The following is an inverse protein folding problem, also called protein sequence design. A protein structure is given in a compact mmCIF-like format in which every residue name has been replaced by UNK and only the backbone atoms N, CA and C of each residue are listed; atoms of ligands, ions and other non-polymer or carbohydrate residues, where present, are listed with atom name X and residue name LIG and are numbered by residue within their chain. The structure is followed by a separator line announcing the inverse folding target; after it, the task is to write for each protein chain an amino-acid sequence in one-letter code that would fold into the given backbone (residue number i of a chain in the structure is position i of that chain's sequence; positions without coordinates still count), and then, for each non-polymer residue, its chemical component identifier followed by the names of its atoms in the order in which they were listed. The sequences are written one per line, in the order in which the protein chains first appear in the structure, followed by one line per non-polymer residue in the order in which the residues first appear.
data_IF_013184292864
#
_entry.id   IF_013184292864
#
_cell.length_a   1.000
_cell.length_b   1.000
_cell.length_c   1.000
_cell.angle_alpha   90.00
_cell.angle_beta   90.00
_cell.angle_gamma   90.00
#
_symmetry.space_group_name_H-M   'P 1'
#
loop_
_entity.id
_entity.type
_entity.pdbx_description
1 polymer ?
#
# COMPACT_ATOMS: atom_id res chain seq x y z
N UNK A 1 -20.79 -5.81 -8.73
CA UNK A 1 -20.24 -6.83 -7.93
C UNK A 1 -18.66 -6.73 -7.56
N UNK A 2 -18.07 -6.69 -6.50
CA UNK A 2 -16.82 -6.32 -5.82
C UNK A 2 -16.06 -7.63 -6.01
N UNK A 3 -15.80 -8.37 -6.88
CA UNK A 3 -15.17 -9.75 -6.86
C UNK A 3 -13.70 -9.72 -6.91
N UNK A 4 -13.87 -10.85 -5.98
CA UNK A 4 -12.25 -11.23 -5.11
C UNK A 4 -11.08 -10.40 -4.53
N UNK A 5 -11.35 -9.24 -3.60
CA UNK A 5 -9.94 -8.41 -3.75
C UNK A 5 -8.82 -9.23 -2.87
N UNK A 6 -7.71 -9.47 -3.22
CA UNK A 6 -6.77 -9.91 -2.43
C UNK A 6 -6.08 -8.63 -1.64
N UNK A 7 -6.07 -8.42 -0.11
CA UNK A 7 -5.56 -7.71 -0.07
C UNK A 7 -4.51 -7.30 0.95
N UNK A 8 -3.17 -6.96 0.73
CA UNK A 8 -1.94 -6.71 1.39
C UNK A 8 -1.91 -5.27 2.34
N UNK A 9 -1.97 -5.82 3.77
CA UNK A 9 -1.41 -4.55 4.94
C UNK A 9 -0.11 -4.15 4.82
N UNK A 10 -0.48 -3.00 4.72
CA UNK A 10 0.80 -2.58 5.48
C UNK A 10 0.81 -1.09 6.48
N UNK A 11 2.14 -0.58 7.10
CA UNK A 11 2.20 0.24 7.76
C UNK A 11 3.10 1.24 7.39
N UNK A 12 3.19 2.59 7.88
CA UNK A 12 3.80 3.63 7.45
C UNK A 12 4.55 3.85 8.86
N UNK A 13 5.98 3.65 8.44
CA UNK A 13 7.00 4.04 9.75
C UNK A 13 7.53 5.35 9.62
N UNK A 14 7.36 6.04 10.22
CA UNK A 14 7.90 7.40 10.48
C UNK A 14 9.63 7.52 11.22
N UNK A 15 10.01 7.41 11.04
CA UNK A 15 11.88 7.41 11.64
C UNK A 15 12.13 8.52 12.51
N UNK A 16 11.46 9.77 11.41
CA UNK A 16 12.37 11.09 11.83
C UNK A 16 11.30 11.88 12.75
N UNK A 17 9.78 11.69 13.02
CA UNK A 17 8.81 11.90 13.43
C UNK A 17 9.22 11.64 14.87
N UNK A 18 9.06 12.61 16.06
CA UNK A 18 8.68 11.95 17.35
C UNK A 18 7.77 11.22 17.96
N UNK A 19 6.74 11.92 17.17
CA UNK A 19 5.26 11.26 18.03
C UNK A 19 4.40 10.85 16.75
N UNK A 20 4.60 9.25 16.06
CA UNK A 20 3.72 9.32 14.76
C UNK A 20 2.77 8.14 15.31
N UNK A 21 1.21 8.37 15.15
CA UNK A 21 -0.01 8.32 15.33
C UNK A 21 -0.84 7.92 13.78
N UNK A 22 -1.78 7.21 14.30
CA UNK A 22 -3.21 7.29 13.18
C UNK A 22 -3.56 9.11 12.94
N UNK A 23 -3.61 9.74 13.77
CA UNK A 23 -4.11 10.80 13.81
C UNK A 23 -2.84 12.28 13.08
N UNK A 24 -1.72 11.80 13.18
CA UNK A 24 -0.44 12.55 12.60
C UNK A 24 -0.30 13.99 11.87
N UNK A 25 -1.99 13.90 10.65
CA UNK A 25 -2.03 14.62 9.92
C UNK A 25 -3.27 15.03 9.58
N UNK A 26 -3.57 14.81 10.86
CA UNK A 26 -4.95 15.66 10.76
C UNK A 26 -4.74 17.40 10.70
N UNK A 27 -5.79 18.29 10.26
CA UNK A 27 -5.23 19.51 10.48
C UNK A 27 -5.10 20.15 12.00
N UNK A 28 -5.07 19.37 12.97
CA UNK A 28 -4.07 19.95 14.31
C UNK A 28 -3.24 19.26 14.55
N UNK A 29 -2.71 18.38 14.24
CA UNK A 29 -1.26 17.97 14.96
C UNK A 29 -0.46 18.12 13.82
N UNK A 30 0.76 19.25 14.67
CA UNK A 30 2.04 19.09 13.93
C UNK A 30 2.92 18.18 15.10
N UNK A 31 3.34 17.66 13.79
CA UNK A 31 4.29 16.42 14.68
C UNK A 31 5.99 17.15 14.15
N UNK A 32 6.79 16.79 15.20
CA UNK A 32 8.01 17.19 15.04
C UNK A 32 9.19 16.17 14.32
N UNK A 33 9.32 16.81 13.19
CA UNK A 33 10.73 16.05 12.67
C UNK A 33 12.16 16.25 12.80
N UNK A 34 12.75 15.43 12.89
CA UNK A 34 14.29 15.05 13.27
C UNK A 34 15.36 14.80 12.11
N UNK A 35 14.79 15.37 10.18
CA UNK A 35 15.11 14.59 9.17
C UNK A 35 16.44 15.29 8.71
N UNK A 36 16.90 14.94 8.41
CA UNK A 36 18.62 15.33 7.79
C UNK A 36 18.87 16.08 6.63
N UNK A 37 16.99 16.58 6.46
CA UNK A 37 16.79 17.33 4.75
C UNK A 37 16.64 18.91 5.09
N UNK A 38 16.71 19.09 6.62
CA UNK A 38 16.13 20.55 6.92
C UNK A 38 17.46 20.76 7.73
N UNK A 39 18.19 21.69 7.80
CA UNK A 39 19.11 22.21 8.01
C UNK A 39 18.92 22.28 9.84
N UNK A 40 17.60 22.45 10.30
CA UNK A 40 17.42 22.36 11.72
C UNK A 40 16.80 21.06 12.23
N UNK A 41 17.52 20.61 13.42
CA UNK A 41 17.56 19.19 14.02
C UNK A 41 16.61 18.97 14.57
N UNK A 42 15.30 20.11 14.75
CA UNK A 42 13.97 20.01 14.96
C UNK A 42 13.12 21.07 14.14
N UNK A 43 12.59 20.64 13.21
CA UNK A 43 11.66 21.16 12.62
C UNK A 43 9.83 20.89 12.77
N UNK A 44 9.22 21.58 12.44
CA UNK A 44 7.57 21.01 12.07
C UNK A 44 7.81 20.27 10.67
N UNK A 45 7.14 19.20 10.96
CA UNK A 45 7.09 17.68 9.93
C UNK A 45 6.41 18.71 8.81
N UNK A 46 7.02 19.08 7.80
CA UNK A 46 7.04 19.98 6.48
C UNK A 46 6.67 18.28 5.23
N UNK A 47 5.61 18.05 4.57
CA UNK A 47 5.09 17.28 3.26
C UNK A 47 6.44 17.81 2.07
N UNK A 48 6.53 16.63 1.56
CA UNK A 48 7.40 16.74 0.69
C UNK A 48 8.72 17.31 0.62
N UNK A 49 8.90 18.38 1.85
CA UNK A 49 10.51 18.98 2.28
C UNK A 49 11.10 17.47 2.84
N UNK A 50 10.69 16.86 4.04
CA UNK A 50 11.00 16.49 5.01
C UNK A 50 11.23 14.72 4.57
N UNK A 51 11.88 14.07 5.16
CA UNK A 51 11.57 12.36 4.64
C UNK A 51 10.25 11.84 4.62
N UNK A 52 10.04 11.15 3.47
CA UNK A 52 8.40 10.28 3.80
C UNK A 52 8.97 8.95 4.79
N UNK A 53 7.70 8.26 4.47
CA UNK A 53 7.69 7.14 5.87
C UNK A 53 8.41 5.84 4.89
N UNK A 54 8.97 4.85 5.67
CA UNK A 54 8.93 3.67 5.21
C UNK A 54 8.17 2.46 4.91
N UNK A 55 7.89 1.94 3.92
CA UNK A 55 6.28 0.99 4.41
C UNK A 55 7.08 -0.45 4.18
N UNK A 56 6.14 -0.48 5.35
CA UNK A 56 6.29 -2.28 6.09
C UNK A 56 5.56 -2.81 5.79
N UNK A 57 5.23 -3.77 5.24
CA UNK A 57 4.28 -4.64 4.84
C UNK A 57 3.72 -5.89 5.98
N UNK A 58 2.85 -6.25 6.01
CA UNK A 58 2.44 -7.29 7.22
C UNK A 58 2.91 -8.59 7.23
N UNK A 59 3.34 -9.45 7.94
CA UNK A 59 3.93 -10.52 7.94
C UNK A 59 2.80 -11.51 7.86
N UNK A 60 3.28 -12.87 7.83
CA UNK A 60 1.87 -14.01 7.82
C UNK A 60 1.31 -14.20 9.16
N UNK A 61 2.39 -13.94 10.16
CA UNK A 61 1.71 -14.15 11.43
C UNK A 61 1.14 -12.42 11.73
N UNK A 62 1.44 -11.43 11.21
CA UNK A 62 0.38 -10.36 12.04
C UNK A 62 -1.32 -10.64 11.01
N UNK A 63 -2.24 -9.79 12.01
CA UNK A 63 -3.41 -9.88 11.56
C UNK A 63 -3.77 -9.46 10.35
N UNK A 64 -4.58 -10.04 9.34
CA UNK A 64 -4.65 -9.54 8.32
C UNK A 64 -6.75 -9.02 8.58
N UNK A 65 -6.32 -7.56 8.14
CA UNK A 65 -8.01 -6.53 8.10
C UNK A 65 -7.85 -6.29 6.91
N UNK A 66 -9.36 -6.31 6.84
CA UNK A 66 -9.95 -6.07 5.48
C UNK A 66 -10.82 -4.90 5.73
N UNK A 67 -10.92 -4.07 4.13
CA UNK A 67 -11.71 -3.03 4.14
C UNK A 67 -13.15 -3.74 4.10
N UNK A 68 -14.28 -3.24 5.09
CA UNK A 68 -15.52 -3.47 5.27
C UNK A 68 -16.30 -1.87 4.13
N UNK A 69 -15.93 -0.89 4.80
CA UNK A 69 -17.06 0.10 4.42
C UNK A 69 -15.80 1.33 3.95
N UNK A 70 -15.67 2.65 3.50
CA UNK A 70 -15.28 3.90 3.31
C UNK A 70 -16.08 4.65 3.49
N UNK A 71 -15.88 4.96 4.74
CA UNK A 71 -16.23 6.14 5.99
C UNK A 71 -16.13 7.30 6.20
N UNK A 72 -16.05 8.42 4.42
CA UNK A 72 -15.13 9.67 4.99
C UNK A 72 -13.90 9.85 5.60
N UNK A 73 -13.65 10.39 6.77
CA UNK A 73 -12.20 10.57 7.63
C UNK A 73 -11.29 9.15 7.46
N UNK A 74 -12.42 8.01 7.92
CA UNK A 74 -12.14 6.81 8.37
C UNK A 74 -12.27 5.52 7.85
N UNK A 75 -11.63 4.29 7.72
CA UNK A 75 -11.55 3.32 6.82
C UNK A 75 -12.22 2.46 7.92
N UNK A 76 -13.64 1.69 7.82
CA UNK A 76 -14.26 0.39 8.41
C UNK A 76 -13.45 -1.05 8.40
N UNK A 77 -12.65 -1.08 9.16
CA UNK A 77 -11.87 -2.27 9.13
C UNK A 77 -12.42 -3.41 10.08
N UNK A 78 -12.62 -5.02 9.21
CA UNK A 78 -12.42 -5.69 10.04
C UNK A 78 -11.55 -6.90 9.87
N UNK A 79 -11.57 -7.89 11.23
CA UNK A 79 -10.48 -8.91 10.51
C UNK A 79 -10.76 -9.47 9.66
N UNK A 80 -10.24 -10.26 8.99
CA UNK A 80 -10.32 -11.33 7.69
C UNK A 80 -11.22 -12.51 8.08
N UNK A 81 -12.25 -13.18 6.96
CA UNK A 81 -12.61 -14.26 7.39
C UNK A 81 -11.79 -15.60 7.25
N UNK A 82 -12.13 -16.39 7.37
CA UNK A 82 -11.17 -17.81 6.95
C UNK A 82 -10.47 -17.52 5.80
N UNK A 83 -11.40 -17.61 4.63
CA UNK A 83 -11.46 -17.69 3.44
C UNK A 83 -10.36 -16.46 2.86
N UNK A 84 -10.61 -15.56 3.50
CA UNK A 84 -9.62 -14.58 2.90
C UNK A 84 -8.29 -14.60 3.98
N UNK A 85 -8.26 -14.99 4.56
CA UNK A 85 -6.78 -15.78 5.03
C UNK A 85 -6.15 -16.69 4.38
N UNK A 86 -6.93 -17.75 4.00
CA UNK A 86 -6.46 -18.70 2.70
C UNK A 86 -6.04 -18.51 1.42
N UNK A 87 -6.72 -17.32 1.23
CA UNK A 87 -6.44 -16.37 -0.54
C UNK A 87 -4.97 -15.72 -0.30
N UNK A 88 -4.83 -15.15 1.17
CA UNK A 88 -3.24 -15.09 1.18
C UNK A 88 -2.09 -15.66 0.70
N UNK A 89 -1.25 -14.91 -0.72
CA UNK A 89 -0.09 -15.55 -1.27
C UNK A 89 0.84 -15.74 -0.62
N UNK A 90 1.06 -17.19 0.25
CA UNK A 90 1.78 -18.15 0.97
C UNK A 90 3.09 -18.74 -0.16
N UNK A 91 4.22 -18.30 -0.39
CA UNK A 91 5.42 -19.11 -0.51
C UNK A 91 5.60 -20.34 -0.01
N UNK A 92 4.87 -20.85 1.01
CA UNK A 92 5.06 -22.02 2.20
C UNK A 92 5.34 -23.30 1.20
N UNK A 93 4.47 -23.44 -0.05
CA UNK A 93 4.06 -24.58 -1.38
C UNK A 93 5.87 -24.80 -1.93
N UNK A 94 6.21 -23.42 -2.40
CA UNK A 94 7.70 -23.31 -3.08
C UNK A 94 8.87 -23.47 -3.11
N UNK A 95 9.18 -24.16 -1.23
CA UNK A 95 10.56 -24.55 -1.01
C UNK A 95 11.16 -25.76 -1.48
N UNK A 96 10.95 -26.12 -2.34
CA UNK A 96 11.35 -27.49 -3.08
C UNK A 96 12.25 -27.40 -4.43
N UNK A 97 11.86 -26.43 -4.92
CA UNK A 97 12.37 -26.43 -6.22
C UNK A 97 11.82 -24.66 -6.73
N UNK A 98 13.31 -24.50 -7.21
CA UNK A 98 13.32 -22.83 -7.85
C UNK A 98 12.42 -22.97 -9.22
N UNK A 99 12.41 -24.35 -10.03
CA UNK A 99 11.67 -24.32 -11.29
C UNK A 99 10.01 -24.10 -10.51
N UNK A 100 9.70 -25.14 -9.59
CA UNK A 100 8.50 -25.43 -9.21
C UNK A 100 7.87 -23.75 -8.57
N UNK A 101 8.63 -23.03 -8.10
CA UNK A 101 8.61 -21.75 -7.86
C UNK A 101 8.40 -20.75 -8.93
N UNK A 102 9.17 -21.06 -9.60
CA UNK A 102 8.60 -20.17 -10.87
C UNK A 102 7.77 -20.61 -12.00
N UNK A 103 7.31 -21.50 -11.79
CA UNK A 103 5.88 -22.53 -12.80
C UNK A 103 4.92 -21.79 -11.74
N UNK A 104 4.70 -21.93 -10.02
CA UNK A 104 3.87 -21.63 -9.58
C UNK A 104 3.29 -20.28 -9.15
N UNK A 105 4.61 -19.42 -9.33
CA UNK A 105 3.89 -17.91 -9.44
C UNK A 105 3.08 -17.02 -10.07
N UNK A 106 2.80 -17.36 -11.53
CA UNK A 106 1.84 -17.06 -12.13
C UNK A 106 0.45 -17.16 -11.47
N UNK A 107 0.34 -18.56 -10.82
CA UNK A 107 -1.14 -18.84 -10.39
C UNK A 107 -1.22 -18.02 -9.00
N UNK A 108 0.07 -17.70 -8.17
CA UNK A 108 -0.06 -16.60 -6.86
C UNK A 108 -0.83 -14.82 -7.50
N UNK A 109 -0.59 -14.97 -8.87
CA UNK A 109 -0.64 -13.21 -8.84
C UNK A 109 -1.54 -12.78 -10.35
N UNK A 110 -2.31 -14.45 -11.34
CA UNK A 110 -3.03 -14.05 -12.14
C UNK A 110 -4.04 -14.19 -12.08
N UNK A 111 -5.13 -13.02 -12.13
CA UNK A 111 -6.57 -13.26 -11.91
C UNK A 111 -7.46 -12.61 -10.99
N UNK A 112 -6.06 -12.11 -10.36
CA UNK A 112 -5.95 -11.26 -8.66
C UNK A 112 -6.57 -10.21 -8.96
N UNK A 113 -6.88 -9.39 -7.90
CA UNK A 113 -7.61 -7.56 -7.94
C UNK A 113 -6.64 -7.68 -6.41
N UNK A 114 -5.40 -6.77 -6.65
CA UNK A 114 -4.63 -6.79 -5.40
C UNK A 114 -5.00 -5.11 -4.53
N UNK A 115 -5.09 -5.19 -3.49
CA UNK A 115 -5.64 -3.54 -2.56
C UNK A 115 -4.97 -3.66 -1.65
N UNK A 116 -4.12 -2.46 -1.69
CA UNK A 116 -3.31 -2.20 -0.42
C UNK A 116 -4.22 -1.31 0.59
N UNK A 117 -3.75 -2.13 1.93
CA UNK A 117 -4.28 -1.21 3.34
C UNK A 117 -3.62 -0.98 4.24
N UNK A 118 -3.81 0.49 4.48
CA UNK A 118 -3.05 0.77 5.65
C UNK A 118 -4.27 1.48 6.50
N UNK A 119 -4.28 1.17 8.29
CA UNK A 119 -5.39 1.31 8.74
C UNK A 119 -6.39 1.84 8.73
N UNK A 120 -7.55 2.63 9.84
CA UNK A 120 -8.39 3.13 9.33
C UNK A 120 -8.11 4.40 8.58
N UNK A 121 -6.87 5.21 9.06
CA UNK A 121 -6.85 6.55 8.34
C UNK A 121 -6.77 6.28 6.53
N UNK A 122 -7.53 7.01 5.70
CA UNK A 122 -6.96 7.23 4.07
C UNK A 122 -6.39 7.90 4.21
N UNK A 123 -5.39 7.03 3.44
CA UNK A 123 -3.97 7.73 2.68
C UNK A 123 -4.26 7.33 1.35
N UNK A 124 -5.00 7.98 0.41
CA UNK A 124 -4.40 7.61 -0.80
C UNK A 124 -3.25 7.72 -1.98
N UNK A 125 -2.34 8.68 -1.39
CA UNK A 125 -1.10 8.91 -1.81
C UNK A 125 0.08 8.18 -1.22
N UNK A 126 -0.25 7.85 0.13
CA UNK A 126 0.35 6.59 0.80
C UNK A 126 0.40 5.32 0.36
N UNK A 127 -1.03 5.05 -0.27
CA UNK A 127 -1.34 3.92 -0.58
C UNK A 127 -0.66 3.81 -2.14
N UNK A 128 -0.82 4.67 -3.02
CA UNK A 128 -0.16 4.19 -4.07
C UNK A 128 1.39 4.43 -4.05
N UNK A 129 1.68 5.04 -3.38
CA UNK A 129 3.36 4.97 -3.20
C UNK A 129 3.78 3.61 -2.05
N UNK A 130 3.18 2.63 -1.30
CA UNK A 130 2.97 1.30 -1.04
C UNK A 130 3.00 0.92 -2.09
N UNK A 131 1.92 0.84 -3.05
CA UNK A 131 1.50 -0.18 -4.38
C UNK A 131 2.79 -0.21 -5.34
N UNK A 132 3.25 0.79 -5.43
CA UNK A 132 4.74 0.94 -6.37
C UNK A 132 5.75 0.05 -5.69
N UNK A 133 5.75 0.59 -4.09
CA UNK A 133 7.12 -0.13 -3.08
C UNK A 133 6.61 -1.75 -3.27
N UNK A 134 5.48 -2.18 -3.12
CA UNK A 134 5.01 -3.50 -3.26
C UNK A 134 5.50 -4.28 -4.36
N UNK A 135 4.51 -3.43 -5.76
CA UNK A 135 5.47 -4.09 -7.46
C UNK A 135 6.65 -4.18 -7.19
N UNK A 136 7.53 -3.34 -7.28
CA UNK A 136 8.76 -3.14 -7.47
C UNK A 136 9.87 -4.02 -6.51
N UNK A 137 9.33 -4.90 -5.41
CA UNK A 137 9.61 -6.19 -4.66
C UNK A 137 9.42 -7.44 -5.35
N UNK A 138 8.75 -7.26 -6.56
CA UNK A 138 8.30 -8.74 -6.92
C UNK A 138 9.36 -9.23 -8.28
N UNK A 139 9.39 -10.17 -8.50
CA UNK A 139 10.26 -10.76 -9.80
C UNK A 139 8.90 -10.28 -10.50
N UNK A 140 10.09 -9.38 -11.62
CA UNK A 140 9.54 -10.33 -12.61
C UNK A 140 8.33 -10.35 -13.64
N UNK A 141 8.24 -11.76 -13.47
CA UNK A 141 7.80 -13.01 -13.68
C UNK A 141 6.35 -12.71 -12.63
N UNK A 142 6.49 -12.83 -11.49
CA UNK A 142 5.18 -11.81 -10.73
C UNK A 142 4.14 -10.72 -11.19
N UNK A 143 4.95 -9.49 -11.83
CA UNK A 143 4.49 -8.60 -12.18
C UNK A 143 3.72 -9.10 -13.31
N UNK A 144 4.62 -9.51 -14.54
CA UNK A 144 3.73 -10.17 -15.51
C UNK A 144 2.46 -10.77 -15.11
N UNK A 145 2.19 -11.47 -14.64
CA UNK A 145 0.63 -12.06 -13.99
C UNK A 145 -0.04 -11.09 -13.52
N UNK A 146 0.11 -9.85 -12.89
CA UNK A 146 -0.46 -9.06 -12.16
C UNK A 146 -1.72 -8.17 -13.23
N UNK A 147 -2.71 -8.40 -12.90
CA UNK A 147 -3.99 -8.05 -14.55
C UNK A 147 -4.23 -6.48 -13.48
N UNK A 148 -5.10 -7.04 -12.54
CA UNK A 148 -5.88 -6.00 -11.79
C UNK A 148 -5.61 -5.53 -10.58
N UNK A 149 -5.84 -4.18 -10.14
CA UNK A 149 -5.32 -3.46 -8.82
C UNK A 149 -6.54 -2.57 -8.59
N UNK A 150 -6.84 -2.50 -7.40
CA UNK A 150 -7.44 -1.36 -6.58
C UNK A 150 -7.16 -0.67 -5.77
N UNK A 151 -7.55 0.74 -5.99
CA UNK A 151 -7.18 2.19 -4.78
C UNK A 151 -8.46 2.14 -4.42
N UNK A 152 -8.21 2.48 -3.36
CA UNK A 152 -9.25 3.96 -2.02
C UNK A 152 -9.12 5.11 -2.73
N UNK A 153 -9.73 5.56 -3.56
CA UNK A 153 -10.29 6.42 -4.00
C UNK A 153 -11.47 7.06 -3.16
N UNK A 154 -10.68 8.23 -1.67
CA UNK A 154 -11.69 8.87 -1.06
C UNK A 154 -11.71 10.26 -1.06
N UNK A 155 -12.58 11.61 -0.75
CA UNK A 155 -12.47 12.50 -0.70
C UNK A 155 -12.34 13.24 -0.04
N UNK A 156 -11.44 12.20 1.33
CA UNK A 156 -10.43 12.76 2.44
C UNK A 156 -9.39 11.54 2.21
N UNK A 157 -8.24 12.54 1.51
CA UNK A 157 -7.52 12.19 1.78
C UNK A 157 -6.38 12.57 3.23
N UNK A 158 -6.12 12.34 4.53
CA UNK A 158 -5.63 12.50 5.62
C UNK A 158 -4.83 13.69 5.21
N UNK A 159 -3.27 13.69 4.43
CA UNK A 159 -2.57 14.09 4.40
C UNK A 159 -2.40 15.22 2.63
N UNK A 160 -2.72 14.84 2.05
CA UNK A 160 -2.42 15.40 0.63
C UNK A 160 -2.92 16.45 -0.27
N UNK A 161 -2.52 17.83 -0.40
CA UNK A 161 -3.21 18.60 -1.45
C UNK A 161 -3.66 18.15 -2.25
N UNK A 162 -4.50 18.48 -3.61
CA UNK A 162 -5.02 17.61 -4.57
C UNK A 162 -3.91 17.41 -5.43
N UNK A 163 -2.77 17.97 -5.50
CA UNK A 163 -1.94 18.35 -6.69
C UNK A 163 -0.95 17.19 -6.22
N UNK A 164 -0.50 16.90 -4.52
CA UNK A 164 0.36 16.23 -4.14
C UNK A 164 -0.22 14.66 -4.16
N UNK A 165 -1.49 14.44 -4.34
CA UNK A 165 -1.98 12.96 -3.94
C UNK A 165 -2.05 12.71 -5.92
N UNK A 166 -2.06 13.61 -6.91
CA UNK A 166 -1.73 13.24 -8.26
C UNK A 166 -0.54 13.52 -8.77
N UNK A 167 0.67 13.85 -8.40
CA UNK A 167 1.95 12.65 -8.37
C UNK A 167 2.22 11.71 -7.68
N UNK A 168 1.39 11.15 -6.97
CA UNK A 168 1.63 9.83 -6.73
C UNK A 168 1.06 8.85 -7.39
N UNK A 169 -0.30 9.53 -7.56
CA UNK A 169 -1.13 8.46 -8.37
C UNK A 169 -0.23 8.65 -9.87
N UNK A 170 0.18 9.75 -10.60
CA UNK A 170 0.36 9.73 -11.82
C UNK A 170 2.30 8.59 -11.79
N UNK A 171 3.15 8.66 -10.72
CA UNK A 171 3.91 8.49 -10.52
C UNK A 171 3.04 6.13 -10.34
N UNK A 172 2.28 6.08 -9.66
CA UNK A 172 2.52 4.58 -9.69
C UNK A 172 1.49 4.24 -11.61
N UNK A 173 0.87 5.20 -12.00
CA UNK A 173 0.38 4.90 -13.27
C UNK A 173 1.55 4.62 -14.40
N UNK A 174 2.44 5.47 -14.06
CA UNK A 174 3.61 5.25 -15.15
C UNK A 174 4.47 4.28 -14.64
N UNK A 175 4.97 3.86 -13.57
CA UNK A 175 4.91 2.08 -13.02
C UNK A 175 4.45 1.07 -13.32
N UNK A 176 3.13 1.53 -13.86
CA UNK A 176 2.39 0.26 -14.18
C UNK A 176 2.59 -0.17 -14.75
N UNK A 177 2.39 1.33 -16.28
CA UNK A 177 2.71 0.84 -17.68
C UNK A 177 3.66 0.61 -18.15
N UNK A 178 4.97 1.17 -17.23
CA UNK A 178 6.45 0.41 -17.43
C UNK A 178 6.41 -0.96 -17.03
N UNK A 179 6.10 -1.64 -16.40
CA UNK A 179 6.45 -2.90 -15.27
C UNK A 179 5.80 -3.79 -15.46
N UNK A 180 4.24 -3.66 -15.88
CA UNK A 180 2.83 -4.69 -15.78
C UNK A 180 2.64 -4.69 -17.07
N UNK A 181 3.22 -5.35 -17.72
CA UNK A 181 2.69 -5.63 -19.26
C UNK A 181 1.50 -6.44 -19.93
N UNK A 182 0.95 -7.18 -19.00
CA UNK A 182 -0.41 -7.62 -18.62
C UNK A 182 -1.32 -6.87 -17.69
N UNK A 183 -1.25 -5.61 -17.44
CA UNK A 183 -2.47 -5.18 -16.75
C UNK A 183 -3.39 -4.41 -17.59
N UNK A 184 -4.69 -5.04 -16.96
CA UNK A 184 -5.84 -4.72 -17.51
C UNK A 184 -6.33 -3.92 -16.92
N UNK A 185 -6.99 -3.98 -15.36
CA UNK A 185 -7.58 -3.42 -14.73
C UNK A 185 -7.11 -2.38 -13.62
N UNK A 186 -7.29 -1.23 -13.86
CA UNK A 186 -7.76 -0.53 -12.45
C UNK A 186 -8.87 0.11 -11.64
N UNK A 187 -9.09 -0.32 -10.46
CA UNK A 187 -10.36 -0.43 -10.23
C UNK A 187 -10.01 1.07 -8.99
N UNK A 188 -11.22 2.09 -8.75
CA UNK A 188 -11.27 2.76 -8.09
C UNK A 188 -12.21 2.93 -7.10
#
# INVERSE_FOLDING_TARGET
DLEDVTTINYRLVWPHLQNPDSLTFTPYQLDLCGCAKQSSKHHIYTRHVCQGPQVRFFLKDEPLWILHECWGMFNILRPASQEELERRPSATVARVSRQVYCESLPILYRGRNFRLLSGPCPRGRYQAYATRKWLSRLSPIARSNITDLSLICQSYEEDSLERDAVESYSLLSHYILTNLPRFETLHL
#
